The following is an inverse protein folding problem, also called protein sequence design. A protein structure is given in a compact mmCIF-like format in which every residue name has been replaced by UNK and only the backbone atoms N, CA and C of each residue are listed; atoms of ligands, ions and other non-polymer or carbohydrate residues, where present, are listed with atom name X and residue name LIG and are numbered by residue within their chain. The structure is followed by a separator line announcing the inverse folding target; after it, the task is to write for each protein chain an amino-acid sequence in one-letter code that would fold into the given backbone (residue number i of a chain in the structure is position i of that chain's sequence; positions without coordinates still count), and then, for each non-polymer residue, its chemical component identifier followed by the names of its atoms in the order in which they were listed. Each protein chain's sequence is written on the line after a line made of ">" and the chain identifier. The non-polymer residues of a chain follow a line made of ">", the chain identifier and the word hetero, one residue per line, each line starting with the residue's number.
data_IF_218164698344
#
_entry.id   IF_218164698344
#
_cell.length_a   1.000
_cell.length_b   1.000
_cell.length_c   1.000
_cell.angle_alpha   90.00
_cell.angle_beta   90.00
_cell.angle_gamma   90.00
#
_symmetry.space_group_name_H-M   'P 1'
#
loop_
_entity.id
_entity.type
_entity.pdbx_description
1 polymer ?
#
# COMPACT_ATOMS: atom_id res chain seq x y z
N UNK A 1 6.26 6.98 39.95
CA UNK A 1 6.56 7.16 38.80
C UNK A 1 7.96 7.62 38.31
N UNK A 2 8.45 7.20 37.16
CA UNK A 2 10.28 7.35 36.80
C UNK A 2 10.07 8.85 36.35
N UNK A 3 9.82 10.10 36.99
CA UNK A 3 10.04 11.30 36.99
C UNK A 3 10.67 11.56 35.24
N UNK A 4 12.27 10.82 35.15
CA UNK A 4 12.74 11.79 34.55
C UNK A 4 13.35 10.86 33.49
N UNK A 5 12.98 9.10 33.24
CA UNK A 5 13.36 8.17 32.12
C UNK A 5 13.04 8.27 31.03
N UNK A 6 14.01 8.63 30.18
CA UNK A 6 13.69 8.35 28.82
C UNK A 6 14.58 7.39 28.08
N UNK A 7 13.77 6.30 27.21
CA UNK A 7 14.10 5.37 26.84
C UNK A 7 15.55 5.72 25.84
N UNK A 8 15.61 6.49 25.02
CA UNK A 8 16.54 7.09 24.00
C UNK A 8 17.78 7.15 24.92
N UNK A 9 17.67 7.49 25.95
CA UNK A 9 19.11 7.79 26.62
C UNK A 9 19.68 6.23 27.85
N UNK A 10 18.54 5.06 27.39
CA UNK A 10 18.64 4.13 28.40
C UNK A 10 19.71 2.96 27.70
N UNK A 11 21.31 2.88 28.22
CA UNK A 11 22.16 2.05 27.76
C UNK A 11 21.86 0.88 26.70
N UNK A 12 21.26 0.23 27.66
CA UNK A 12 20.53 -0.97 27.23
C UNK A 12 20.36 -0.93 25.87
N UNK A 13 18.69 0.18 25.70
CA UNK A 13 18.31 -0.11 24.57
C UNK A 13 19.18 0.62 23.62
N UNK A 14 20.38 1.96 23.89
CA UNK A 14 20.94 1.99 22.30
C UNK A 14 21.71 1.22 22.41
N UNK A 15 22.69 0.17 23.04
CA UNK A 15 23.53 -1.04 22.54
C UNK A 15 22.35 -1.83 21.77
N UNK A 16 21.33 -2.25 22.02
CA UNK A 16 20.16 -3.16 21.31
C UNK A 16 20.08 -2.62 19.65
N UNK A 17 19.92 -1.69 19.66
CA UNK A 17 19.46 -0.85 18.40
C UNK A 17 20.98 -0.76 17.59
N UNK A 18 22.36 -0.48 18.17
CA UNK A 18 23.34 0.06 17.65
C UNK A 18 24.00 -1.46 16.92
N UNK A 19 23.46 -2.61 17.93
CA UNK A 19 23.70 -3.76 17.82
C UNK A 19 22.99 -4.66 16.58
N UNK A 20 22.27 -3.98 15.96
CA UNK A 20 21.24 -4.50 14.91
C UNK A 20 20.99 -3.31 13.74
N UNK A 21 21.89 -3.50 12.96
CA UNK A 21 22.00 -2.13 11.98
C UNK A 21 20.96 -2.56 10.50
N UNK A 22 20.83 -4.20 10.57
CA UNK A 22 19.70 -3.77 9.56
C UNK A 22 17.65 -3.60 9.95
N UNK A 23 17.82 -3.08 11.19
CA UNK A 23 16.53 -2.25 11.66
C UNK A 23 16.02 -1.25 10.95
N UNK A 24 15.19 -1.36 10.13
CA UNK A 24 14.33 0.23 9.42
C UNK A 24 14.57 1.06 10.83
N UNK A 25 14.28 2.24 10.20
CA UNK A 25 13.91 3.53 11.31
C UNK A 25 12.08 3.31 11.81
N UNK A 26 11.56 2.79 11.05
CA UNK A 26 10.04 2.27 11.25
C UNK A 26 10.10 1.44 12.79
N UNK A 27 11.30 0.25 12.51
CA UNK A 27 11.05 -0.64 13.41
C UNK A 27 11.95 -0.01 14.96
N UNK A 28 12.80 0.57 14.34
CA UNK A 28 13.34 1.41 15.78
C UNK A 28 12.24 2.14 16.28
N UNK A 29 11.97 2.86 15.43
CA UNK A 29 10.00 4.00 16.79
C UNK A 29 9.34 2.43 17.11
N UNK A 30 9.27 1.98 16.39
CA UNK A 30 8.97 0.44 17.21
C UNK A 30 9.32 -0.03 18.59
N UNK A 31 10.23 -0.30 18.22
CA UNK A 31 10.81 -0.72 19.59
C UNK A 31 10.99 0.56 20.79
N UNK A 32 11.11 1.89 20.49
CA UNK A 32 11.50 2.85 21.23
C UNK A 32 9.83 3.14 21.62
N UNK A 33 9.07 2.93 21.37
CA UNK A 33 7.64 3.22 21.64
C UNK A 33 7.18 2.18 22.69
N UNK A 34 7.29 0.93 22.42
CA UNK A 34 6.25 -0.43 23.29
C UNK A 34 7.50 -0.32 24.16
N UNK A 35 8.64 -0.22 23.96
CA UNK A 35 9.43 -0.54 25.38
C UNK A 35 9.52 1.04 26.28
N UNK A 36 9.37 2.13 26.00
CA UNK A 36 9.03 3.31 27.00
C UNK A 36 7.45 2.58 27.29
N UNK A 37 6.38 2.00 26.62
CA UNK A 37 5.50 1.49 27.13
C UNK A 37 5.63 0.71 28.23
N UNK A 38 6.68 -0.55 27.98
CA UNK A 38 6.53 -1.33 28.55
C UNK A 38 6.86 -0.91 30.12
N UNK A 39 7.98 0.29 30.00
CA UNK A 39 8.69 0.65 31.30
C UNK A 39 8.05 1.33 32.05
N UNK A 40 7.44 2.38 31.76
CA UNK A 40 5.75 2.81 32.11
C UNK A 40 4.82 1.80 33.00
N UNK A 41 4.58 1.24 32.40
CA UNK A 41 3.74 -0.27 33.04
C UNK A 41 4.45 -0.74 34.12
N UNK A 42 5.53 -0.76 34.08
CA UNK A 42 5.83 -1.63 35.25
C UNK A 42 6.34 -0.48 36.21
N UNK A 43 7.05 0.65 36.21
CA UNK A 43 7.70 1.43 36.80
C UNK A 43 8.79 1.67 36.34
N UNK A 44 9.56 0.99 36.71
CA UNK A 44 10.98 0.43 36.21
C UNK A 44 11.51 0.45 35.03
N UNK A 45 13.27 1.54 35.09
CA UNK A 45 14.08 1.12 34.12
C UNK A 45 14.20 -0.43 32.99
N UNK A 46 14.78 0.04 32.39
CA UNK A 46 15.14 -1.61 31.57
C UNK A 46 16.35 -2.56 32.44
N UNK A 47 17.08 -1.25 32.76
CA UNK A 47 18.27 -1.71 33.59
C UNK A 47 17.98 -2.48 34.22
N UNK A 48 17.48 -2.17 35.45
CA UNK A 48 16.90 -2.50 36.75
C UNK A 48 15.96 -4.11 36.09
N UNK A 49 14.99 -3.92 35.34
CA UNK A 49 13.68 -5.23 34.70
C UNK A 49 15.20 -5.85 34.68
N UNK A 50 16.11 -5.93 33.71
CA UNK A 50 17.04 -7.17 33.60
C UNK A 50 17.96 -7.38 34.78
N UNK A 51 18.49 -6.54 35.34
CA UNK A 51 18.94 -7.15 36.80
C UNK A 51 17.83 -8.01 37.45
N UNK A 52 16.77 -7.49 37.91
CA UNK A 52 16.13 -8.37 38.17
C UNK A 52 15.66 -9.67 38.09
N UNK A 53 15.40 -9.92 36.77
CA UNK A 53 14.62 -11.24 36.16
C UNK A 53 16.57 -12.29 36.20
N UNK A 54 17.85 -11.57 36.07
CA UNK A 54 18.66 -12.52 36.10
C UNK A 54 19.27 -12.36 37.63
N UNK A 55 19.01 -11.93 38.16
CA UNK A 55 19.50 -12.16 39.55
C UNK A 55 18.56 -13.34 39.96
N UNK A 56 17.21 -13.46 40.01
CA UNK A 56 16.54 -14.24 39.97
C UNK A 56 16.47 -15.72 39.31
N UNK A 57 16.78 -15.63 38.08
CA UNK A 57 17.04 -16.74 37.29
C UNK A 57 18.22 -17.47 37.66
N UNK A 58 19.52 -16.81 38.26
CA UNK A 58 20.92 -17.59 38.36
C UNK A 58 20.88 -18.10 39.81
N UNK A 59 20.10 -17.49 40.59
CA UNK A 59 19.53 -18.28 41.84
C UNK A 59 19.42 -19.25 41.90
N UNK A 60 20.34 -20.43 42.17
CA UNK A 60 20.49 -21.77 42.71
C UNK A 60 20.20 -21.94 44.34
N UNK A 61 18.85 -22.44 44.32
CA UNK A 61 18.46 -22.58 45.93
C UNK A 61 18.48 -23.77 46.39
N UNK A 62 19.85 -24.26 47.29
CA UNK A 62 20.12 -24.98 47.51
C UNK A 62 19.32 -25.78 49.17
N UNK A 63 18.28 -26.50 48.89
CA UNK A 63 17.27 -27.21 49.83
C UNK A 63 17.79 -28.32 50.50
N UNK A 64 17.92 -28.59 51.85
CA UNK A 64 18.17 -29.54 52.63
C UNK A 64 16.96 -30.57 52.41
N UNK A 65 16.95 -31.64 51.68
CA UNK A 65 15.71 -32.65 51.69
C UNK A 65 15.90 -33.18 52.75
N UNK A 66 16.92 -33.62 52.89
CA UNK A 66 16.19 -35.36 54.30
C UNK A 66 18.01 -34.56 55.23
N UNK A 67 17.75 -35.42 56.58
CA UNK A 67 18.92 -35.52 56.95
C UNK A 67 18.39 -37.16 57.65
N UNK A 68 18.86 -37.75 57.13
CA UNK A 68 19.43 -39.39 57.43
C UNK A 68 20.72 -39.48 58.18
N UNK A 69 20.70 -40.81 59.17
CA UNK A 69 21.91 -41.24 60.00
C UNK A 69 22.43 -42.48 59.54
N UNK A 70 23.66 -43.02 58.74
CA UNK A 70 23.95 -44.25 58.50
C UNK A 70 23.96 -44.92 60.17
N UNK A 71 24.24 -46.29 59.48
CA UNK A 71 24.78 -47.67 60.53
C UNK A 71 26.22 -46.70 61.20
N UNK A 72 26.83 -46.36 60.88
CA UNK A 72 28.36 -45.52 61.92
C UNK A 72 27.83 -44.39 62.51
N UNK A 73 26.43 -43.38 62.25
CA UNK A 73 26.23 -42.84 63.73
C UNK A 73 26.67 -41.03 62.64
N UNK A 74 26.50 -41.66 61.06
CA UNK A 74 27.24 -40.22 60.40
C UNK A 74 25.75 -39.53 59.91
N UNK A 75 25.38 -38.19 60.30
CA UNK A 75 24.34 -37.39 59.35
C UNK A 75 24.59 -37.51 58.05
N UNK A 76 23.99 -37.88 56.99
CA UNK A 76 23.82 -37.89 55.49
C UNK A 76 22.67 -37.08 55.25
N UNK A 77 23.38 -35.77 54.76
CA UNK A 77 22.58 -34.34 54.33
C UNK A 77 21.86 -34.86 52.74
N UNK A 78 20.76 -34.79 52.43
CA UNK A 78 20.62 -34.82 50.70
C UNK A 78 20.19 -33.83 50.88
N UNK A 79 21.23 -32.86 50.07
CA UNK A 79 20.39 -31.53 49.43
C UNK A 79 19.91 -31.72 47.81
N UNK A 80 19.23 -31.20 47.77
CA UNK A 80 18.16 -30.97 46.32
C UNK A 80 18.38 -29.30 45.75
N UNK A 81 19.02 -29.32 44.10
CA UNK A 81 19.71 -27.97 43.50
C UNK A 81 17.64 -27.74 43.18
N UNK A 82 16.91 -26.70 43.65
CA UNK A 82 16.28 -26.31 42.82
C UNK A 82 16.89 -25.17 41.82
N UNK A 83 16.35 -25.62 40.27
CA UNK A 83 16.54 -24.37 39.23
C UNK A 83 15.22 -23.52 39.57
N UNK A 84 15.57 -22.58 39.08
CA UNK A 84 14.74 -21.62 38.56
C UNK A 84 13.89 -21.91 37.55
N UNK A 85 12.38 -21.77 38.55
CA UNK A 85 11.20 -22.11 37.21
C UNK A 85 10.44 -20.83 36.74
N UNK A 86 10.66 -20.89 34.94
CA UNK A 86 10.32 -19.81 34.63
C UNK A 86 8.94 -19.88 33.96
N UNK A 87 8.19 -20.99 35.06
CA UNK A 87 6.73 -20.80 34.11
C UNK A 87 6.00 -20.45 35.99
N UNK A 88 7.02 -19.59 36.70
CA UNK A 88 6.72 -19.56 38.07
C UNK A 88 5.83 -18.34 38.10
N UNK A 89 4.32 -18.08 38.28
CA UNK A 89 3.64 -16.90 37.96
C UNK A 89 4.00 -15.85 39.25
N UNK A 90 5.25 -16.03 39.89
CA UNK A 90 5.56 -14.99 40.86
C UNK A 90 6.73 -14.99 40.48
N UNK A 91 7.39 -15.31 39.15
CA UNK A 91 8.77 -14.78 38.68
C UNK A 91 8.41 -13.16 38.39
N UNK A 92 9.83 -12.78 38.47
CA UNK A 92 9.77 -11.22 38.02
C UNK A 92 9.17 -11.22 36.59
N UNK A 93 9.50 -12.41 35.81
CA UNK A 93 9.20 -11.79 34.35
C UNK A 93 8.15 -12.09 33.99
N UNK A 94 7.42 -13.23 34.60
CA UNK A 94 6.13 -13.44 34.76
C UNK A 94 5.07 -11.80 34.96
N UNK A 95 5.34 -11.66 36.59
CA UNK A 95 5.07 -10.03 36.53
C UNK A 95 4.85 -8.92 36.09
N UNK A 96 6.25 -8.67 35.49
CA UNK A 96 6.72 -7.37 34.35
C UNK A 96 5.71 -7.82 33.09
N UNK A 97 5.67 -9.04 32.35
CA UNK A 97 4.54 -9.35 31.46
C UNK A 97 3.15 -9.23 31.59
N UNK A 98 2.85 -9.74 32.38
CA UNK A 98 1.03 -9.50 32.98
C UNK A 98 0.90 -8.38 33.06
N UNK A 99 1.82 -7.28 33.90
CA UNK A 99 1.70 -5.89 34.43
C UNK A 99 1.66 -5.46 33.02
N UNK A 100 2.65 -5.22 31.91
CA UNK A 100 2.03 -5.00 31.33
C UNK A 100 1.02 -5.14 29.89
N UNK A 101 0.65 -6.73 30.03
CA UNK A 101 -0.61 -6.86 29.51
C UNK A 101 -1.88 -6.14 30.33
N UNK A 102 -2.03 -6.17 31.52
CA UNK A 102 -3.18 -5.47 32.21
C UNK A 102 -2.87 -3.85 32.04
N UNK A 103 -1.89 -3.40 31.29
CA UNK A 103 -2.30 -2.14 31.30
C UNK A 103 -2.09 -1.90 29.77
N UNK A 104 -2.14 -3.09 28.86
CA UNK A 104 -2.71 -2.69 27.40
C UNK A 104 -4.43 -2.74 27.64
N UNK A 105 -4.63 -3.83 28.33
CA UNK A 105 -6.37 -4.21 28.46
C UNK A 105 -7.19 -2.80 28.76
N UNK A 106 -6.18 -2.50 30.20
CA UNK A 106 -6.54 -1.51 30.86
C UNK A 106 -6.84 -0.09 29.36
N UNK A 107 -6.07 -0.31 28.62
CA UNK A 107 -6.08 0.75 27.42
C UNK A 107 -7.07 0.69 26.37
N UNK A 108 -7.81 -0.16 26.36
CA UNK A 108 -8.58 -0.70 25.63
C UNK A 108 -7.61 -1.64 24.57
N UNK A 109 -6.57 -1.55 24.37
CA UNK A 109 -5.62 -1.87 23.11
C UNK A 109 -6.32 -3.54 23.06
N UNK A 110 -6.08 -3.43 20.74
CA UNK A 110 -6.45 -4.99 20.59
C UNK A 110 -5.60 -6.01 21.13
N UNK A 111 -6.04 -7.31 21.09
CA UNK A 111 -5.11 -8.55 21.22
C UNK A 111 -4.10 -8.38 20.22
N UNK A 112 -4.01 -8.05 19.19
CA UNK A 112 -2.91 -7.88 17.61
C UNK A 112 -2.20 -7.14 18.45
N UNK A 113 -2.19 -5.94 18.67
CA UNK A 113 -1.29 -5.20 19.49
C UNK A 113 -0.66 -5.38 20.78
N UNK A 114 -1.30 -6.56 21.56
CA UNK A 114 -0.88 -7.01 22.81
C UNK A 114 0.31 -8.16 22.64
N UNK A 115 -0.23 -8.88 21.48
CA UNK A 115 0.85 -9.91 20.99
C UNK A 115 1.64 -9.23 19.92
N UNK A 116 1.71 -8.28 19.61
CA UNK A 116 2.95 -7.66 18.69
C UNK A 116 3.65 -6.78 20.21
N UNK A 117 3.34 -6.10 20.82
CA UNK A 117 4.10 -5.46 21.98
C UNK A 117 4.95 -6.74 22.91
N UNK A 118 4.49 -7.78 23.05
CA UNK A 118 5.20 -9.01 23.65
C UNK A 118 6.06 -9.34 22.92
N UNK A 119 5.72 -9.89 21.73
CA UNK A 119 6.77 -10.34 20.67
C UNK A 119 8.18 -8.73 20.42
N UNK A 120 8.03 -7.61 20.67
CA UNK A 120 9.24 -6.54 20.54
C UNK A 120 9.99 -7.08 21.98
N UNK A 121 9.21 -6.83 23.24
CA UNK A 121 9.66 -6.90 24.63
C UNK A 121 10.32 -7.94 25.00
N UNK A 122 9.72 -9.51 24.36
CA UNK A 122 10.74 -10.96 24.22
C UNK A 122 11.66 -10.52 23.67
N UNK A 123 11.38 -10.46 22.67
CA UNK A 123 13.04 -10.42 21.34
C UNK A 123 14.37 -9.11 22.36
N UNK A 124 13.81 -8.18 22.94
CA UNK A 124 14.46 -7.10 23.94
C UNK A 124 15.60 -8.00 24.47
N UNK A 125 14.35 -8.55 25.70
CA UNK A 125 14.98 -9.18 26.96
C UNK A 125 15.78 -10.67 26.71
N UNK A 126 15.25 -11.27 25.41
CA UNK A 126 15.77 -12.14 25.27
C UNK A 126 17.80 -11.92 24.43
N UNK A 127 17.70 -10.96 23.88
CA UNK A 127 19.03 -10.22 23.59
C UNK A 127 19.50 -10.25 24.38
N UNK A 128 19.13 -9.49 26.14
CA UNK A 128 20.30 -9.72 27.18
C UNK A 128 19.67 -11.04 28.19
N UNK A 129 19.53 -12.03 27.71
CA UNK A 129 19.90 -13.43 27.97
C UNK A 129 19.02 -13.62 29.19
N UNK A 130 17.64 -12.86 29.00
CA UNK A 130 16.70 -13.11 30.07
C UNK A 130 16.02 -13.77 29.53
N UNK A 131 15.30 -15.56 30.07
CA UNK A 131 14.75 -16.30 30.16
C UNK A 131 13.60 -16.04 29.72
N UNK A 132 12.49 -16.46 29.07
CA UNK A 132 11.37 -16.63 28.95
C UNK A 132 10.57 -16.99 28.88
N UNK A 133 9.00 -17.23 29.56
CA UNK A 133 8.08 -18.29 29.54
C UNK A 133 7.42 -18.51 28.05
N UNK A 134 7.21 -19.54 27.94
CA UNK A 134 6.27 -20.09 26.84
C UNK A 134 4.90 -19.20 26.70
N UNK A 135 4.82 -18.18 26.04
CA UNK A 135 3.63 -17.31 26.17
C UNK A 135 2.60 -18.27 25.03
N UNK A 136 1.22 -18.20 25.72
CA UNK A 136 0.30 -18.20 24.18
C UNK A 136 -0.12 -16.87 23.95
N UNK A 137 -0.07 -16.58 22.57
CA UNK A 137 -0.94 -15.90 21.58
C UNK A 137 -1.97 -15.35 21.91
N UNK A 138 -2.43 -14.34 22.24
CA UNK A 138 -3.73 -14.08 22.17
C UNK A 138 -4.82 -14.48 21.09
N UNK A 139 -5.66 -15.18 20.89
CA UNK A 139 -6.66 -15.30 20.00
C UNK A 139 -6.99 -13.61 19.11
N UNK A 140 -6.75 -14.08 17.48
CA UNK A 140 -7.19 -12.90 16.86
C UNK A 140 -8.53 -12.92 16.66
N UNK A 141 -9.31 -11.86 17.21
CA UNK A 141 -10.69 -11.55 16.60
C UNK A 141 -10.64 -11.71 15.31
N UNK A 142 -11.24 -12.63 14.79
CA UNK A 142 -11.14 -12.13 13.23
C UNK A 142 -11.93 -11.93 13.04
N UNK A 143 -12.38 -10.37 13.17
CA UNK A 143 -13.54 -9.55 12.53
C UNK A 143 -13.68 -9.51 11.10
N UNK A 144 -14.73 -10.10 10.63
CA UNK A 144 -14.89 -10.19 9.36
C UNK A 144 -15.06 -8.42 8.42
N UNK A 145 -13.93 -8.47 8.10
CA UNK A 145 -14.30 -7.05 7.50
C UNK A 145 -14.79 -6.89 5.48
N UNK A 146 -16.02 -6.16 6.08
CA UNK A 146 -16.48 -5.78 4.73
C UNK A 146 -15.69 -5.03 3.82
N UNK A 147 -15.61 -5.25 3.18
CA UNK A 147 -14.78 -4.51 1.50
C UNK A 147 -15.28 -3.17 1.18
N UNK A 148 -14.67 -2.62 0.86
CA UNK A 148 -15.34 -0.71 0.01
C UNK A 148 -15.35 -1.81 -1.32
N UNK A 149 -16.92 -0.80 -1.33
CA UNK A 149 -17.59 -0.73 -2.90
C UNK A 149 -16.96 -0.40 -4.10
N UNK A 150 -17.45 -0.25 -5.12
CA UNK A 150 -17.08 0.73 -6.16
C UNK A 150 -18.46 1.65 -5.73
N UNK A 151 -19.18 1.77 -5.40
CA UNK A 151 -20.43 3.22 -4.62
C UNK A 151 -19.95 3.92 -3.64
N UNK A 152 -19.24 3.08 -2.22
CA UNK A 152 -17.80 4.06 -1.68
C UNK A 152 -16.52 4.44 -2.19
N UNK A 153 -16.21 3.87 -3.44
CA UNK A 153 -14.97 4.71 -3.39
C UNK A 153 -15.86 6.09 -4.54
N UNK A 154 -16.99 5.57 -5.11
CA UNK A 154 -17.40 7.30 -6.23
C UNK A 154 -17.86 7.95 -4.96
N UNK A 155 -18.56 7.87 -3.84
CA UNK A 155 -18.83 8.34 -3.11
C UNK A 155 -17.67 9.38 -2.62
N UNK A 156 -16.63 8.60 -1.87
CA UNK A 156 -15.03 9.40 -1.71
C UNK A 156 -14.67 10.06 -3.11
N UNK A 157 -14.43 9.55 -4.41
CA UNK A 157 -13.73 10.29 -5.12
C UNK A 157 -14.93 11.56 -5.62
N UNK A 158 -16.00 11.66 -5.74
CA UNK A 158 -16.73 12.83 -5.66
C UNK A 158 -16.45 14.06 -4.96
N UNK A 159 -16.43 13.60 -3.40
CA UNK A 159 -15.82 14.52 -2.75
C UNK A 159 -14.32 14.88 -2.62
N UNK A 160 -13.85 14.41 -3.80
CA UNK A 160 -11.67 14.80 -3.53
C UNK A 160 -11.48 16.09 -4.79
N UNK A 161 -10.55 16.41 -4.14
CA UNK A 161 -10.08 17.28 -5.30
C UNK A 161 -9.28 16.37 -6.70
N UNK A 162 -8.77 16.92 -7.24
CA UNK A 162 -8.20 16.04 -8.71
C UNK A 162 -6.98 15.62 -8.00
N UNK A 163 -6.41 16.37 -7.45
CA UNK A 163 -5.06 15.68 -6.57
C UNK A 163 -5.23 14.23 -5.77
N UNK A 164 -6.68 14.00 -5.00
CA UNK A 164 -6.51 12.80 -3.99
C UNK A 164 -7.47 11.99 -5.14
N UNK A 165 -8.22 12.50 -5.52
CA UNK A 165 -8.76 11.30 -7.02
C UNK A 165 -8.08 10.69 -7.29
N UNK A 166 -6.93 11.16 -8.11
CA UNK A 166 -5.30 10.61 -8.84
C UNK A 166 -4.80 9.31 -8.08
N UNK A 167 -4.78 10.12 -6.79
CA UNK A 167 -3.71 8.87 -5.95
C UNK A 167 -4.91 7.73 -5.41
N UNK A 168 -6.18 8.39 -4.82
CA UNK A 168 -6.99 7.15 -4.74
C UNK A 168 -7.37 6.19 -6.00
N UNK A 169 -7.49 6.26 -7.27
CA UNK A 169 -7.50 5.93 -7.92
C UNK A 169 -6.31 4.77 -8.68
N UNK A 170 -4.98 6.03 -8.40
CA UNK A 170 -3.77 4.69 -8.36
C UNK A 170 -3.57 3.86 -7.60
N UNK A 171 -4.17 3.80 -6.22
CA UNK A 171 -4.33 3.46 -5.35
C UNK A 171 -5.37 1.87 -5.26
N UNK A 172 -6.77 2.08 -5.98
CA UNK A 172 -7.23 1.14 -6.16
C UNK A 172 -7.01 -0.02 -7.35
N UNK A 173 -6.04 0.94 -8.36
CA UNK A 173 -6.23 0.16 -9.60
C UNK A 173 -5.23 -0.73 -9.99
N UNK A 174 -3.74 0.03 -9.13
CA UNK A 174 -2.47 -1.00 -9.03
C UNK A 174 -2.09 -1.93 -7.83
N UNK A 175 -3.14 -1.59 -6.85
CA UNK A 175 -3.05 -2.28 -5.56
C UNK A 175 -1.55 -2.08 -4.84
N UNK A 176 -0.76 -1.14 -5.59
CA UNK A 176 0.31 -0.37 -4.79
C UNK A 176 0.35 0.07 -3.44
N UNK A 177 1.68 -0.65 -2.46
CA UNK A 177 1.17 -0.27 -0.86
C UNK A 177 1.35 1.31 -1.13
N UNK A 178 1.02 2.42 -0.33
CA UNK A 178 1.05 4.11 -0.16
C UNK A 178 2.12 4.54 -0.35
N UNK A 179 3.29 3.41 0.98
CA UNK A 179 4.73 4.28 0.53
C UNK A 179 5.42 4.37 -0.90
N UNK A 180 5.14 2.86 -1.24
CA UNK A 180 5.37 2.83 -2.84
C UNK A 180 5.19 4.07 -4.01
N UNK A 181 3.61 3.70 -3.90
CA UNK A 181 2.85 4.92 -4.44
C UNK A 181 3.29 6.66 -4.56
N UNK A 182 3.28 6.85 -3.28
CA UNK A 182 4.08 7.96 -2.88
C UNK A 182 5.38 8.44 -3.73
N UNK A 183 6.30 7.25 -3.86
CA UNK A 183 7.85 8.00 -3.82
C UNK A 183 7.40 7.59 -5.60
N UNK A 184 6.62 7.64 -6.50
CA UNK A 184 6.62 7.51 -7.77
C UNK A 184 6.99 9.16 -8.26
N UNK A 185 7.74 9.50 -9.27
CA UNK A 185 7.82 10.64 -9.81
C UNK A 185 7.47 10.48 -11.25
N UNK A 186 7.17 11.88 -12.00
CA UNK A 186 6.74 11.99 -13.10
C UNK A 186 7.73 11.59 -14.13
N UNK A 187 8.72 11.19 -14.06
CA UNK A 187 10.04 10.04 -14.89
C UNK A 187 9.09 8.95 -15.20
N UNK A 188 8.96 8.35 -13.49
CA UNK A 188 8.53 6.87 -13.62
C UNK A 188 7.27 6.56 -13.91
N UNK A 189 6.16 7.52 -13.78
CA UNK A 189 5.38 7.25 -15.03
C UNK A 189 5.13 7.72 -16.18
N UNK A 190 6.11 8.62 -16.86
CA UNK A 190 6.30 8.64 -18.38
C UNK A 190 6.89 7.34 -18.86
N UNK A 191 7.99 6.25 -18.16
CA UNK A 191 8.66 5.17 -18.00
C UNK A 191 7.44 4.14 -17.89
N UNK A 192 6.67 4.34 -17.03
CA UNK A 192 5.21 3.01 -17.35
C UNK A 192 4.42 3.12 -18.61
N UNK A 193 4.20 4.26 -19.10
CA UNK A 193 3.55 4.71 -20.09
C UNK A 193 4.13 4.55 -21.27
N UNK A 194 5.59 4.58 -21.73
CA UNK A 194 6.83 4.41 -22.65
C UNK A 194 6.28 3.81 -23.74
N UNK A 195 5.83 2.84 -23.76
CA UNK A 195 5.23 1.79 -24.94
C UNK A 195 3.95 2.64 -25.74
N UNK A 196 3.28 3.53 -25.57
CA UNK A 196 2.40 4.51 -25.85
C UNK A 196 3.22 5.41 -26.95
N UNK A 197 4.46 6.13 -26.04
CA UNK A 197 4.69 7.27 -26.70
C UNK A 197 6.19 7.24 -26.78
N UNK A 198 6.95 8.17 -27.13
CA UNK A 198 8.39 9.01 -26.97
C UNK A 198 9.12 10.14 -26.91
N UNK A 199 8.34 10.64 -25.89
CA UNK A 199 8.49 12.14 -25.27
C UNK A 199 9.17 11.78 -24.54
N UNK A 200 10.02 12.68 -24.71
CA UNK A 200 11.49 13.25 -23.36
C UNK A 200 11.49 14.30 -22.50
N UNK A 201 10.75 15.52 -22.99
CA UNK A 201 10.23 16.44 -22.25
C UNK A 201 9.15 16.18 -21.55
N UNK A 202 8.76 16.79 -20.41
CA UNK A 202 8.28 16.78 -19.19
C UNK A 202 6.82 17.57 -19.57
N UNK A 203 7.05 18.53 -20.21
CA UNK A 203 5.95 19.29 -20.72
C UNK A 203 5.18 19.16 -21.96
N UNK A 204 6.25 18.31 -22.76
CA UNK A 204 5.77 17.78 -24.33
C UNK A 204 4.28 16.46 -23.62
N UNK A 205 4.80 15.81 -22.75
CA UNK A 205 4.41 14.78 -22.05
C UNK A 205 3.19 15.26 -21.43
N UNK A 206 3.24 15.77 -20.73
CA UNK A 206 2.08 16.38 -20.15
C UNK A 206 0.63 16.82 -21.29
N UNK A 207 1.17 17.40 -22.14
CA UNK A 207 0.20 18.08 -23.04
C UNK A 207 -0.49 17.30 -23.78
N UNK A 208 0.59 16.37 -24.26
CA UNK A 208 0.36 15.62 -25.69
C UNK A 208 0.48 14.04 -25.68
N UNK A 209 0.20 13.29 -24.26
CA UNK A 209 0.52 11.96 -23.84
C UNK A 209 -0.70 11.53 -24.49
N UNK A 210 -1.07 10.30 -25.06
CA UNK A 210 -2.67 9.73 -25.13
C UNK A 210 -3.07 9.32 -24.30
N UNK A 211 -4.44 9.37 -24.75
CA UNK A 211 -5.68 9.07 -23.31
C UNK A 211 -6.21 7.67 -22.94
N UNK A 212 -5.77 6.49 -23.95
CA UNK A 212 -5.80 5.20 -23.69
C UNK A 212 -4.51 4.55 -23.27
N UNK A 213 -3.49 5.05 -22.49
CA UNK A 213 -2.35 4.03 -21.99
C UNK A 213 -2.71 3.59 -21.07
N UNK A 214 -2.07 2.64 -20.78
CA UNK A 214 -1.87 1.45 -19.64
C UNK A 214 -0.37 1.59 -19.13
N UNK A 215 -0.28 1.81 -17.70
CA UNK A 215 0.55 2.38 -17.39
C UNK A 215 1.44 0.75 -16.52
N UNK A 216 2.52 0.37 -16.43
CA UNK A 216 3.15 -0.87 -16.42
C UNK A 216 4.14 -0.61 -15.65
N UNK A 217 4.01 -0.62 -13.82
CA UNK A 217 5.17 -0.43 -12.82
C UNK A 217 5.31 -2.15 -12.38
N UNK A 218 7.24 -2.28 -12.99
CA UNK A 218 8.32 -3.34 -13.00
C UNK A 218 8.88 -2.63 -11.38
N UNK A 219 8.78 -3.19 -10.50
CA UNK A 219 9.76 -2.75 -9.27
C UNK A 219 9.69 -3.62 -8.47
N UNK A 220 10.63 -3.69 -7.30
CA UNK A 220 10.80 -4.54 -6.11
C UNK A 220 10.37 -2.80 -5.25
N UNK A 221 9.14 -3.90 -4.33
CA UNK A 221 8.78 -2.80 -3.26
C UNK A 221 9.28 -2.61 -1.85
N UNK A 222 9.73 -1.26 -1.35
CA UNK A 222 10.19 -1.11 -0.37
C UNK A 222 10.45 -1.71 0.98
N UNK A 223 9.37 -2.27 1.34
CA UNK A 223 9.01 -3.85 2.40
C UNK A 223 9.84 -4.59 1.97
N UNK A 224 9.97 -5.00 0.95
CA UNK A 224 10.41 -6.62 0.32
C UNK A 224 11.34 -6.71 -0.22
N UNK A 225 12.03 -5.43 -0.92
CA UNK A 225 13.28 -5.33 -1.78
C UNK A 225 14.11 -6.05 -1.22
N UNK A 226 14.51 -5.95 0.00
CA UNK A 226 15.70 -6.93 1.05
C UNK A 226 15.54 -8.24 0.36
N UNK A 227 14.48 -9.32 -0.31
CA UNK A 227 13.88 -10.54 -0.26
C UNK A 227 14.11 -10.87 -1.33
N UNK A 228 14.33 -9.29 -2.66
CA UNK A 228 13.76 -9.63 -3.76
C UNK A 228 12.70 -9.88 -4.55
N UNK A 229 11.67 -9.35 -3.61
CA UNK A 229 10.08 -10.20 -4.46
C UNK A 229 9.99 -8.65 -5.50
N UNK A 230 9.72 -9.35 -6.71
CA UNK A 230 9.41 -7.89 -7.58
C UNK A 230 7.79 -7.87 -7.48
N UNK A 231 7.51 -7.23 -8.04
CA UNK A 231 6.01 -6.28 -8.31
C UNK A 231 5.93 -6.03 -9.57
N UNK A 232 5.09 -6.27 -10.60
CA UNK A 232 4.38 -6.27 -11.56
C UNK A 232 3.16 -5.67 -11.60
N UNK A 233 2.34 -4.88 -11.62
CA UNK A 233 1.24 -4.14 -11.58
C UNK A 233 0.63 -3.03 -12.64
N UNK A 234 -0.42 -2.48 -12.67
CA UNK A 234 -0.62 -1.52 -13.79
C UNK A 234 -1.67 -0.60 -13.08
N UNK A 235 -1.91 0.40 -14.40
CA UNK A 235 -2.98 1.40 -13.83
C UNK A 235 -3.81 1.48 -15.31
N UNK A 236 -5.02 1.56 -15.01
CA UNK A 236 -5.93 1.88 -16.25
C UNK A 236 -5.89 3.48 -17.09
N UNK A 237 -6.14 3.22 -18.28
CA UNK A 237 -6.52 4.84 -19.28
C UNK A 237 -7.61 5.78 -17.98
N UNK A 238 -8.29 5.47 -17.28
CA UNK A 238 -9.32 6.25 -16.54
C UNK A 238 -7.99 6.46 -15.53
N UNK A 239 -7.23 5.98 -14.61
CA UNK A 239 -6.59 6.52 -13.64
C UNK A 239 -5.31 7.64 -14.43
N UNK A 240 -4.66 6.83 -15.59
CA UNK A 240 -3.75 7.80 -16.17
C UNK A 240 -4.18 9.44 -16.41
N UNK A 241 -5.55 9.21 -17.03
CA UNK A 241 -6.26 10.33 -17.43
C UNK A 241 -6.45 11.45 -16.48
N UNK A 242 -6.82 11.05 -15.39
CA UNK A 242 -6.82 11.94 -13.78
C UNK A 242 -5.64 12.57 -13.41
N UNK A 243 -4.54 11.23 -13.49
CA UNK A 243 -2.86 11.93 -13.41
C UNK A 243 -2.53 12.58 -14.14
N UNK A 244 -2.46 12.85 -15.66
CA UNK A 244 -2.56 13.69 -16.23
C UNK A 244 -3.15 14.96 -16.47
N UNK A 245 -4.93 15.03 -16.16
CA UNK A 245 -5.59 16.29 -15.63
C UNK A 245 -4.82 16.91 -14.57
N UNK A 246 -4.42 16.43 -13.21
CA UNK A 246 -3.62 16.28 -12.26
C UNK A 246 -2.33 17.59 -12.36
N UNK A 247 -1.72 16.62 -13.49
CA UNK A 247 0.14 17.38 -13.74
C UNK A 247 -0.52 18.61 -15.18
N UNK A 248 -1.49 18.60 -15.59
CA UNK A 248 -1.88 19.85 -16.54
C UNK A 248 -2.20 20.59 -15.77
N UNK A 249 -3.08 20.87 -14.61
CA UNK A 249 -3.57 21.49 -13.34
C UNK A 249 -2.34 22.35 -13.01
N UNK A 250 -1.37 21.15 -12.50
CA UNK A 250 -0.14 22.22 -11.76
C UNK A 250 0.34 22.75 -12.31
N UNK A 251 0.67 22.31 -13.89
CA UNK A 251 1.40 22.79 -14.77
C UNK A 251 1.02 24.33 -15.48
N UNK A 252 -0.31 24.61 -15.62
CA UNK A 252 -0.71 25.42 -16.51
C UNK A 252 -1.64 26.40 -15.34
N UNK A 253 -2.25 26.14 -14.45
CA UNK A 253 -2.52 26.88 -13.27
C UNK A 253 -2.19 27.26 -11.73
N UNK A 254 -1.13 26.31 -11.40
CA UNK A 254 -1.11 26.01 -10.26
C UNK A 254 0.38 26.92 -10.17
N UNK A 255 1.31 26.29 -10.77
CA UNK A 255 2.84 26.97 -10.84
C UNK A 255 2.58 28.25 -11.54
N UNK A 256 2.26 28.76 -12.60
CA UNK A 256 2.03 30.22 -12.73
C UNK A 256 2.06 31.20 -11.43
N UNK A 257 0.80 30.89 -10.88
CA UNK A 257 0.11 31.92 -9.49
C UNK A 257 1.58 31.46 -8.68
N UNK A 258 2.22 30.35 -8.41
CA UNK A 258 3.42 30.49 -7.51
C UNK A 258 4.35 31.47 -7.81
N UNK A 259 4.69 31.14 -9.49
CA UNK A 259 6.19 32.04 -9.49
C UNK A 259 6.05 33.11 -10.10
N UNK A 260 4.80 33.36 -10.01
CA UNK A 260 4.39 34.91 -9.86
C UNK A 260 4.18 35.46 -8.22
N UNK A 261 3.70 34.45 -7.53
CA UNK A 261 4.00 34.81 -5.64
C UNK A 261 5.91 34.64 -5.48
N UNK A 262 6.37 34.27 -5.78
CA UNK A 262 7.52 33.83 -5.53
C UNK A 262 8.51 34.51 -6.30
N UNK A 263 8.53 35.31 -7.72
CA UNK A 263 9.25 35.77 -8.56
C UNK A 263 10.02 34.41 -8.81
N UNK A 264 10.01 33.39 -9.40
CA UNK A 264 10.83 32.43 -9.30
C UNK A 264 10.16 31.63 -10.44
N UNK A 265 11.03 30.97 -11.42
CA UNK A 265 10.73 30.32 -12.76
C UNK A 265 10.22 28.69 -12.73
N UNK A 266 9.60 28.18 -11.65
CA UNK A 266 9.38 26.45 -11.08
C UNK A 266 8.70 26.46 -12.27
N UNK A 267 9.42 25.07 -13.27
CA UNK A 267 8.48 24.03 -14.06
C UNK A 267 8.92 22.42 -13.33
N UNK A 268 8.03 21.63 -14.11
CA UNK A 268 7.59 20.21 -13.81
C UNK A 268 8.94 19.58 -14.50
N UNK A 269 9.58 18.35 -13.51
CA UNK A 269 10.68 17.75 -13.78
C UNK A 269 10.33 16.32 -14.01
N UNK A 270 11.48 15.40 -14.48
CA UNK A 270 11.31 14.14 -14.51
C UNK A 270 11.22 13.35 -12.85
N UNK A 271 12.20 14.26 -12.07
CA UNK A 271 12.48 13.73 -10.81
C UNK A 271 11.77 14.41 -9.91
N UNK A 272 10.44 15.13 -10.41
CA UNK A 272 9.50 15.76 -9.72
C UNK A 272 8.42 14.70 -8.91
N UNK A 273 8.04 14.76 -8.06
CA UNK A 273 6.80 13.59 -7.23
C UNK A 273 5.92 13.82 -8.22
N UNK A 274 5.02 12.55 -8.64
CA UNK A 274 4.20 12.23 -8.88
C UNK A 274 2.45 13.04 -8.35
N UNK A 275 2.77 12.15 -7.01
CA UNK A 275 1.68 12.52 -6.23
C UNK A 275 2.00 14.03 -4.86
N UNK A 276 2.64 15.21 -5.36
CA UNK A 276 3.04 16.50 -5.19
C UNK A 276 2.67 17.09 -3.79
N UNK A 277 3.63 17.62 -3.14
CA UNK A 277 3.18 18.40 -1.73
C UNK A 277 3.57 19.32 -2.17
N UNK A 278 1.97 20.50 -1.40
CA UNK A 278 1.56 21.65 -1.99
C UNK A 278 3.07 22.44 -1.17
N UNK A 279 2.96 21.97 0.03
CA UNK A 279 4.05 22.55 1.11
C UNK A 279 5.34 22.62 0.68
N UNK A 280 5.74 21.62 -0.44
CA UNK A 280 6.80 21.58 -0.87
C UNK A 280 7.09 21.95 -2.49
N UNK A 281 6.30 23.21 -2.75
CA UNK A 281 5.57 23.51 -3.84
C UNK A 281 6.23 22.63 -5.52
N UNK A 282 4.67 21.67 -5.13
CA UNK A 282 4.82 20.43 -5.81
C UNK A 282 6.12 19.99 -6.65
N UNK A 283 7.08 20.39 -5.81
CA UNK A 283 8.44 18.84 -6.15
C UNK A 283 8.70 17.77 -5.74
N UNK A 284 8.62 17.95 -4.28
CA UNK A 284 8.34 16.88 -2.94
C UNK A 284 6.91 15.92 -3.11
N UNK A 285 7.25 14.87 -2.29
CA UNK A 285 6.47 13.50 -2.39
C UNK A 285 5.51 14.77 -1.51
N UNK A 286 3.85 13.57 -1.27
CA UNK A 286 3.01 13.67 -0.03
C UNK A 286 3.52 12.83 1.15
N UNK A 287 3.51 13.44 2.22
CA UNK A 287 3.89 12.35 3.53
C UNK A 287 2.81 11.62 3.28
N UNK A 288 3.05 10.10 4.32
CA UNK A 288 1.71 9.29 4.56
C UNK A 288 1.05 10.07 5.38
N UNK A 289 1.26 10.88 6.90
CA UNK A 289 0.81 11.48 7.78
C UNK A 289 -0.27 12.31 6.97
N UNK A 290 0.30 12.93 5.99
CA UNK A 290 -1.14 13.85 5.65
C UNK A 290 -1.87 13.04 4.40
N UNK A 291 -1.96 12.12 3.72
CA UNK A 291 -2.36 11.19 3.45
C UNK A 291 -3.39 10.33 3.78
N UNK A 292 -2.98 9.94 5.25
CA UNK A 292 -3.59 9.61 6.62
C UNK A 292 -4.89 10.26 6.76
N UNK A 293 -4.47 11.96 7.08
CA UNK A 293 -4.97 12.68 8.09
C UNK A 293 -6.82 13.03 6.50
N UNK A 294 -5.90 13.06 5.28
CA UNK A 294 -7.38 13.09 4.12
C UNK A 294 -7.99 11.81 4.41
N UNK A 295 -7.48 10.53 4.48
CA UNK A 295 -7.87 9.75 4.40
C UNK A 295 -8.82 9.46 5.47
N UNK A 296 -8.28 9.62 6.73
CA UNK A 296 -9.66 10.03 7.90
C UNK A 296 -10.74 11.22 7.92
N UNK A 297 -10.18 12.12 7.42
CA UNK A 297 -11.51 12.88 7.19
C UNK A 297 -12.63 12.05 6.23
N UNK A 298 -12.37 11.65 5.23
CA UNK A 298 -13.25 11.30 4.08
C UNK A 298 -13.73 9.49 4.81
N UNK A 299 -13.17 9.06 5.65
CA UNK A 299 -13.25 8.09 6.03
C UNK A 299 -15.30 8.42 7.14
N UNK A 300 -14.49 9.17 7.86
CA UNK A 300 -15.49 9.34 8.78
C UNK A 300 -16.80 10.02 7.92
N UNK A 301 -16.89 10.99 6.71
CA UNK A 301 -17.82 11.16 5.79
C UNK A 301 -18.53 10.53 5.56
N UNK A 302 -17.96 8.85 4.83
CA UNK A 302 -18.20 7.63 4.44
C UNK A 302 -19.37 6.67 5.35
N UNK A 303 -18.62 7.05 6.47
CA UNK A 303 -19.10 6.62 7.99
C UNK A 303 -20.30 7.28 7.96
N UNK A 304 -20.75 8.38 7.93
CA UNK A 304 -21.83 9.13 8.55
C UNK A 304 -22.92 9.35 7.18
N UNK A 305 -22.38 8.73 5.67
CA UNK A 305 -23.24 8.73 4.38
C UNK A 305 -23.90 6.75 4.96
N UNK A 306 -22.91 6.22 5.21
CA UNK A 306 -23.57 4.41 5.21
C UNK A 306 -24.89 4.92 6.65
N UNK A 307 -24.41 5.29 7.74
CA UNK A 307 -25.06 5.52 9.11
C UNK A 307 -26.38 5.86 8.19
N UNK A 308 -26.37 7.14 7.83
CA UNK A 308 -27.91 7.21 7.38
C UNK A 308 -28.85 6.53 6.40
N UNK A 309 -27.95 5.82 5.05
CA UNK A 309 -28.61 4.33 4.82
C UNK A 309 -29.24 3.37 5.93
N UNK A 310 -28.56 3.78 6.70
CA UNK A 310 -28.86 2.29 7.84
C UNK A 310 -30.34 3.10 8.28
N UNK A 311 -30.57 3.91 8.68
CA UNK A 311 -31.80 4.69 8.89
C UNK A 311 -32.55 4.72 8.22
N UNK A 312 -32.23 5.22 7.15
CA UNK A 312 -33.30 4.75 5.97
C UNK A 312 -34.04 3.62 5.84
N UNK A 313 -33.10 2.48 5.92
CA UNK A 313 -33.35 1.09 5.98
C UNK A 313 -34.64 1.15 7.17
N UNK A 314 -34.21 1.34 8.36
CA UNK A 314 -34.77 1.00 9.63
C UNK A 314 -36.27 1.92 9.30
N UNK A 315 -36.27 3.09 8.82
CA UNK A 315 -37.93 3.67 8.64
C UNK A 315 -38.44 2.98 7.95
N UNK A 316 -37.81 2.22 6.25
CA UNK A 316 -38.77 1.27 5.70
C UNK A 316 -38.90 0.12 6.16
N UNK A 317 -38.79 -0.50 7.52
CA UNK A 317 -38.78 -1.54 7.78
C UNK A 317 -37.62 -2.67 7.29
N UNK A 318 -37.06 -2.32 6.41
CA UNK A 318 -36.09 -3.65 6.12
C UNK A 318 -34.88 -3.91 6.99
N UNK A 319 -34.67 -3.10 7.67
CA UNK A 319 -33.47 -3.57 9.22
C UNK A 319 -34.79 -3.26 10.58
N UNK A 320 -34.37 -4.12 11.30
CA UNK A 320 -34.37 -3.95 12.79
C UNK A 320 -33.86 -3.04 13.47
N UNK A 321 -34.42 -2.33 14.41
CA UNK A 321 -33.67 -1.73 15.32
C UNK A 321 -32.13 -2.27 16.22
N UNK A 322 -32.73 -3.93 16.74
CA UNK A 322 -31.81 -4.58 17.38
C UNK A 322 -30.78 -4.61 16.26
N UNK A 323 -30.65 -4.85 15.19
CA UNK A 323 -29.53 -5.20 14.33
C UNK A 323 -28.44 -3.96 13.65
N UNK A 324 -29.01 -2.59 14.28
CA UNK A 324 -28.53 -1.35 13.87
C UNK A 324 -27.00 -1.41 14.26
N UNK A 325 -26.65 -1.72 15.47
CA UNK A 325 -25.62 -1.48 16.00
C UNK A 325 -24.58 -2.36 15.15
N UNK A 326 -24.91 -3.68 14.97
CA UNK A 326 -24.50 -4.87 14.41
C UNK A 326 -24.02 -4.05 12.93
N UNK A 327 -24.75 -3.43 12.27
CA UNK A 327 -24.65 -2.72 10.89
C UNK A 327 -23.86 -1.47 10.72
N UNK A 328 -24.31 -0.67 12.21
CA UNK A 328 -22.86 0.29 12.02
C UNK A 328 -21.69 0.07 12.27
N UNK A 329 -21.21 -1.42 13.28
CA UNK A 329 -20.05 -1.87 12.89
C UNK A 329 -19.07 -2.67 12.07
N UNK A 330 -20.34 -3.50 11.06
CA UNK A 330 -20.07 -3.72 9.76
C UNK A 330 -19.30 -2.69 8.48
N UNK A 331 -19.57 -1.55 8.98
CA UNK A 331 -19.34 -0.26 7.69
C UNK A 331 -17.64 -0.49 7.50
N UNK A 332 -17.70 -0.41 6.52
CA UNK A 332 -16.05 -0.73 5.89
C UNK A 332 -15.33 0.38 6.53
N UNK A 333 -14.12 0.41 6.29
CA UNK A 333 -13.00 1.79 6.98
C UNK A 333 -12.28 2.40 5.69
N UNK A 334 -12.52 3.19 5.15
CA UNK A 334 -11.60 3.60 3.97
C UNK A 334 -10.29 4.64 4.74
N UNK A 335 -9.52 3.60 3.98
CA UNK A 335 -7.50 3.91 4.29
C UNK A 335 -7.09 2.85 3.16
N UNK A 336 -6.22 3.40 2.85
CA UNK A 336 -5.13 3.06 1.69
C UNK A 336 -4.85 1.63 1.86
N UNK A 337 -4.94 0.93 2.71
CA UNK A 337 -4.85 -0.37 2.74
C UNK A 337 -6.26 -1.49 2.34
N UNK A 338 -7.23 -0.53 2.60
CA UNK A 338 -8.48 -0.53 2.19
C UNK A 338 -8.44 -0.75 0.62
N UNK A 339 -7.87 0.06 0.14
CA UNK A 339 -7.93 0.17 -1.72
C UNK A 339 -7.32 -0.87 -2.06
N UNK A 340 -6.24 -1.39 -1.33
CA UNK A 340 -5.19 -2.42 -2.05
C UNK A 340 -6.17 -3.82 -1.82
N UNK A 341 -6.77 -4.13 -0.46
CA UNK A 341 -7.33 -4.82 -0.38
C UNK A 341 -8.89 -5.35 -1.75
N UNK A 342 -9.09 -4.52 -1.69
CA UNK A 342 -10.48 -3.95 -3.26
C UNK A 342 -9.39 -4.75 -4.23
N UNK A 343 -8.53 -4.12 -4.52
CA UNK A 343 -7.44 -4.74 -6.16
C UNK A 343 -7.42 -5.97 -5.90
N UNK A 344 -7.00 -6.30 -4.66
CA UNK A 344 -6.53 -8.30 -4.26
C UNK A 344 -7.66 -9.18 -4.64
N UNK A 345 -8.59 -8.49 -4.09
CA UNK A 345 -10.03 -9.23 -3.68
C UNK A 345 -10.46 -9.31 -5.54
N UNK A 346 -10.18 -8.27 -6.58
CA UNK A 346 -11.16 -8.07 -7.55
C UNK A 346 -10.22 -8.62 -8.60
N UNK A 347 -8.98 -8.72 -8.34
CA UNK A 347 -7.82 -9.61 -9.28
C UNK A 347 -7.54 -10.76 -8.95
N UNK A 348 -8.10 -11.74 -7.47
CA UNK A 348 -8.36 -12.65 -7.22
C UNK A 348 -9.15 -13.46 -8.17
N UNK A 349 -10.10 -13.02 -7.90
CA UNK A 349 -11.82 -13.17 -8.52
C UNK A 349 -11.52 -13.60 -10.19
N UNK A 350 -10.92 -12.64 -10.80
CA UNK A 350 -11.14 -12.69 -12.27
C UNK A 350 -9.70 -13.07 -12.71
N UNK A 351 -8.29 -13.30 -11.97
CA UNK A 351 -7.43 -14.25 -12.63
C UNK A 351 -7.26 -15.18 -12.10
N UNK A 352 -7.69 -16.50 -12.86
CA UNK A 352 -7.32 -17.63 -12.55
C UNK A 352 -6.33 -18.35 -12.49
N UNK A 353 -4.91 -17.22 -12.12
CA UNK A 353 -3.52 -18.35 -11.88
C UNK A 353 -3.04 -17.13 -11.09
N UNK A 354 -2.73 -17.96 -9.65
CA UNK A 354 -2.42 -17.45 -8.34
C UNK A 354 -1.45 -16.69 -8.44
N UNK A 355 -0.22 -17.33 -9.19
CA UNK A 355 1.00 -16.75 -9.89
C UNK A 355 1.18 -15.23 -10.03
N UNK A 356 0.50 -15.02 -10.87
CA UNK A 356 0.15 -13.66 -11.26
C UNK A 356 -0.77 -12.71 -10.62
N UNK A 357 -0.82 -13.60 -9.63
CA UNK A 357 -2.22 -12.16 -8.91
C UNK A 357 -0.88 -12.32 -7.59
N UNK A 358 -0.19 -13.09 -6.93
CA UNK A 358 0.90 -12.57 -5.77
C UNK A 358 1.90 -12.22 -7.04
N UNK A 359 2.55 -12.24 -7.92
CA UNK A 359 3.10 -10.99 -8.76
C UNK A 359 2.84 -9.67 -8.75
N UNK A 360 0.99 -9.35 -8.82
CA UNK A 360 0.78 -8.37 -9.01
C UNK A 360 0.37 -7.96 -7.52
N UNK A 361 0.05 -8.19 -6.78
CA UNK A 361 0.26 -7.89 -5.04
C UNK A 361 1.86 -7.62 -4.50
N UNK A 362 2.85 -8.20 -5.16
CA UNK A 362 4.21 -7.76 -4.73
C UNK A 362 4.27 -8.63 -3.20
N UNK A 363 3.80 -9.85 -3.18
CA UNK A 363 3.86 -10.76 -2.60
C UNK A 363 4.46 -12.09 -2.78
N UNK A 364 4.96 -12.74 -1.67
CA UNK A 364 6.02 -14.36 -2.15
C UNK A 364 4.92 -14.74 -2.55
N UNK A 365 5.48 -15.87 -3.97
CA UNK A 365 4.64 -16.58 -4.04
C UNK A 365 4.69 -17.72 -3.62
N UNK A 366 2.83 -18.63 -3.33
CA UNK A 366 2.75 -19.30 -2.67
C UNK A 366 3.51 -21.04 -2.94
N UNK A 367 4.52 -21.00 -3.87
CA UNK A 367 5.14 -21.97 -4.14
C UNK A 367 6.77 -21.78 -4.02
N UNK A 368 7.31 -21.97 -3.07
CA UNK A 368 8.94 -21.93 -2.53
C UNK A 368 9.82 -21.89 -3.88
N UNK A 369 9.18 -23.04 -4.98
CA UNK A 369 10.33 -22.55 -5.64
C UNK A 369 10.47 -21.96 -7.04
N UNK A 370 9.37 -21.21 -7.11
CA UNK A 370 9.06 -20.27 -8.63
C UNK A 370 9.67 -19.54 -8.68
N UNK A 371 10.80 -18.85 -7.84
CA UNK A 371 11.73 -17.96 -8.14
C UNK A 371 12.54 -18.67 -8.45
N UNK A 372 13.26 -19.94 -9.32
CA UNK A 372 14.44 -20.72 -9.85
C UNK A 372 13.93 -21.71 -11.11
N UNK A 373 12.41 -21.37 -11.21
CA UNK A 373 11.89 -21.96 -12.11
C UNK A 373 10.97 -21.37 -13.21
N UNK A 374 9.83 -20.47 -12.80
CA UNK A 374 9.13 -19.61 -12.94
C UNK A 374 9.62 -18.12 -13.68
N UNK A 375 9.85 -17.78 -14.84
CA UNK A 375 10.04 -16.85 -15.29
C UNK A 375 8.34 -16.13 -15.82
N UNK A 376 8.38 -15.02 -15.01
CA UNK A 376 6.68 -14.12 -15.69
C UNK A 376 7.01 -13.25 -17.23
N UNK A 377 6.36 -13.61 -17.80
CA UNK A 377 6.27 -12.51 -18.94
C UNK A 377 5.62 -11.32 -18.61
N UNK A 378 5.58 -9.92 -18.68
CA UNK A 378 4.96 -8.84 -18.27
C UNK A 378 3.56 -8.73 -18.98
N UNK A 379 3.76 -9.48 -20.19
CA UNK A 379 2.62 -9.53 -21.25
C UNK A 379 1.77 -10.51 -20.31
N UNK A 380 1.69 -11.50 -20.00
CA UNK A 380 0.99 -12.33 -19.14
C UNK A 380 0.47 -11.37 -17.97
N UNK A 381 0.85 -11.24 -17.22
CA UNK A 381 0.44 -10.53 -16.07
C UNK A 381 -0.18 -9.29 -16.85
N UNK A 382 -0.17 -8.70 -17.37
CA UNK A 382 -0.96 -7.69 -18.49
C UNK A 382 -1.96 -8.08 -18.39
N UNK A 383 -2.13 -9.25 -19.33
CA UNK A 383 -3.39 -9.82 -19.80
C UNK A 383 -4.41 -10.46 -18.40
N UNK A 384 -3.90 -10.67 -17.73
CA UNK A 384 -4.39 -11.31 -16.37
C UNK A 384 -5.14 -9.63 -15.48
N UNK A 385 -4.32 -8.58 -15.48
CA UNK A 385 -5.13 -7.09 -15.44
C UNK A 385 -5.90 -6.48 -15.73
N UNK A 386 -6.00 -7.05 -17.64
CA UNK A 386 -7.21 -6.26 -18.32
C UNK A 386 -8.30 -6.97 -18.36
N UNK A 387 -8.53 -8.25 -17.96
CA UNK A 387 -9.80 -9.29 -17.85
C UNK A 387 -10.34 -8.52 -16.10
N UNK A 388 -9.41 -8.22 -15.34
CA UNK A 388 -10.20 -7.34 -14.12
C UNK A 388 -10.51 -6.03 -14.66
N UNK A 389 -10.21 -5.34 -15.55
CA UNK A 389 -10.25 -3.41 -15.46
C UNK A 389 -11.79 -3.77 -15.07
N UNK A 390 -12.75 -4.29 -15.83
CA UNK A 390 -13.90 -4.32 -15.77
C UNK A 390 -14.88 -4.54 -14.36
N UNK A 391 -14.16 -5.06 -13.66
CA UNK A 391 -14.24 -4.83 -11.97
C UNK A 391 -13.56 -4.44 -11.36
N UNK A 392 -12.65 -3.77 -11.88
CA UNK A 392 -12.02 -2.55 -11.22
C UNK A 392 -12.32 -1.16 -11.93
N UNK A 393 -12.81 -1.09 -12.70
CA UNK A 393 -13.31 0.27 -13.59
C UNK A 393 -14.32 1.03 -11.95
N UNK A 394 -14.76 2.21 -11.85
CA UNK A 394 -15.46 3.30 -11.05
C UNK A 394 -16.20 3.60 -11.94
N UNK A 395 -15.89 4.20 -13.53
CA UNK A 395 -17.18 4.37 -14.16
C UNK A 395 -18.28 3.03 -14.93
N UNK A 396 -19.37 3.49 -14.94
CA UNK A 396 -20.24 2.24 -15.39
C UNK A 396 -19.77 2.75 -17.17
N UNK A 397 -18.96 3.03 -17.60
CA UNK A 397 -18.84 2.75 -18.98
C UNK A 397 -17.69 1.52 -19.30
N UNK A 398 -18.46 1.11 -20.32
CA UNK A 398 -18.54 -0.15 -20.57
C UNK A 398 -17.19 -0.43 -21.42
N UNK A 399 -16.04 -0.30 -20.84
CA UNK A 399 -14.77 -0.25 -21.21
C UNK A 399 -14.16 -1.44 -22.11
N UNK A 400 -14.05 -1.45 -23.46
CA UNK A 400 -14.18 -2.38 -24.47
C UNK A 400 -12.57 -2.68 -23.86
N UNK A 401 -12.29 -3.81 -23.32
CA UNK A 401 -11.42 -4.54 -22.53
C UNK A 401 -10.72 -4.73 -23.96
N UNK A 402 -9.74 -4.48 -24.69
CA UNK A 402 -9.40 -5.26 -26.01
C UNK A 402 -8.10 -6.38 -25.77
N UNK A 403 -8.71 -7.59 -26.13
CA UNK A 403 -8.12 -8.71 -25.75
C UNK A 403 -7.27 -8.91 -27.04
N UNK A 404 -6.05 -9.33 -26.62
CA UNK A 404 -4.98 -9.51 -27.70
C UNK A 404 -5.63 -10.56 -29.24
N UNK A 405 -6.80 -10.92 -28.76
CA UNK A 405 -7.64 -11.43 -30.20
C UNK A 405 -8.18 -10.24 -30.71
N UNK A 406 -9.22 -9.19 -30.01
CA UNK A 406 -9.73 -7.88 -30.36
C UNK A 406 -8.22 -7.02 -30.85
N UNK A 407 -7.46 -6.94 -30.40
CA UNK A 407 -5.93 -6.05 -30.99
C UNK A 407 -5.53 -6.70 -32.09
N UNK A 408 -5.46 -8.01 -32.59
CA UNK A 408 -5.05 -8.29 -33.63
C UNK A 408 -6.24 -8.34 -34.67
N UNK A 409 -7.52 -8.14 -34.59
CA UNK A 409 -9.00 -8.29 -35.62
C UNK A 409 -8.76 -6.24 -35.73
N UNK A 410 -8.49 -5.43 -34.53
CA UNK A 410 -8.20 -3.93 -35.40
C UNK A 410 -7.01 -3.66 -35.76
N UNK A 411 -5.79 -4.45 -35.50
CA UNK A 411 -4.48 -4.27 -36.68
C UNK A 411 -4.95 -4.65 -37.91
N UNK A 412 -5.84 -5.57 -38.18
CA UNK A 412 -5.86 -5.94 -39.27
C UNK A 412 -6.68 -5.25 -40.13
N UNK A 413 -7.84 -4.73 -39.71
CA UNK A 413 -9.16 -3.74 -39.75
C UNK A 413 -8.01 -2.32 -39.98
N UNK A 414 -7.10 -2.30 -39.38
CA UNK A 414 -6.95 -0.68 -39.70
C UNK A 414 -5.60 -0.98 -40.99
N UNK A 415 -4.81 -2.50 -41.05
CA UNK A 415 -4.04 -2.38 -42.33
C UNK A 415 -5.22 -2.32 -43.85
N UNK A 416 -6.44 -3.09 -43.63
CA UNK A 416 -7.17 -3.16 -44.48
C UNK A 416 -7.83 -1.71 -45.01
N UNK A 417 -7.72 -0.81 -43.67
CA UNK A 417 -8.25 0.27 -44.28
C UNK A 417 -7.16 1.54 -44.41
N UNK A 418 -6.30 1.28 -44.71
CA UNK A 418 -5.06 2.02 -44.77
C UNK A 418 -4.81 1.48 -45.98
N UNK A 419 -4.79 -0.15 -47.00
CA UNK A 419 -4.89 -0.33 -47.96
C UNK A 419 -6.05 0.52 -48.90
N UNK A 420 -7.41 0.46 -48.65
CA UNK A 420 -8.95 1.35 -49.49
C UNK A 420 -8.55 2.57 -49.39
N UNK A 421 -7.91 3.26 -48.18
CA UNK A 421 -7.75 4.67 -48.50
C UNK A 421 -6.48 5.01 -49.49
N UNK A 422 -5.89 4.04 -49.40
CA UNK A 422 -4.50 4.33 -50.14
C UNK A 422 -4.74 4.08 -51.99
N UNK A 423 -5.87 2.89 -52.33
CA UNK A 423 -6.39 2.88 -53.33
C UNK A 423 -7.25 3.90 -53.65
N UNK A 424 -8.16 4.85 -52.88
CA UNK A 424 -9.03 5.70 -52.65
C UNK A 424 -8.15 7.14 -53.24
N UNK A 425 -6.67 7.27 -52.57
CA UNK A 425 -5.92 8.56 -53.24
C UNK A 425 -5.76 8.21 -54.11
N UNK A 426 -5.20 7.19 -54.70
CA UNK A 426 -4.54 7.01 -55.84
C UNK A 426 -5.88 7.23 -57.12
N UNK A 427 -7.18 6.94 -56.45
CA UNK A 427 -8.28 7.06 -57.79
C UNK A 427 -8.52 9.25 -57.70
N UNK A 428 -8.02 9.50 -56.60
CA UNK A 428 -8.29 11.31 -56.26
C UNK A 428 -7.35 11.85 -57.26
N UNK A 429 -6.28 11.18 -57.18
CA UNK A 429 -4.78 11.71 -58.02
C UNK A 429 -4.87 11.72 -59.45
N UNK A 430 -5.97 10.71 -59.73
CA UNK A 430 -5.71 10.28 -61.32
C UNK A 430 -7.15 11.11 -61.74
N UNK A 431 -7.98 11.79 -60.94
CA UNK A 431 -9.26 12.49 -60.72
C UNK A 431 -8.27 14.24 -61.16
N UNK A 432 -7.73 14.34 -60.59
CA UNK A 432 -6.80 15.84 -60.51
C UNK A 432 -6.03 15.85 -61.80
N UNK A 433 -5.45 14.76 -62.11
CA UNK A 433 -4.92 14.82 -63.47
C UNK A 433 -5.64 14.79 -64.55
N UNK A 434 -6.95 14.40 -64.64
CA UNK A 434 -7.94 14.23 -65.52
C UNK A 434 -8.74 15.89 -65.51
N UNK A 435 -8.73 16.40 -64.73
CA UNK A 435 -9.81 17.51 -63.98
C UNK A 435 -8.24 18.41 -64.71
N UNK A 436 -7.03 18.43 -64.12
CA UNK A 436 -6.12 19.16 -64.73
C UNK A 436 -5.94 19.19 -66.34
N UNK A 437 -5.57 17.56 -66.72
CA UNK A 437 -6.10 17.63 -68.46
C UNK A 437 -7.37 18.60 -68.86
N UNK A 438 -8.52 18.52 -68.34
CA UNK A 438 -9.80 19.07 -69.19
C UNK A 438 -9.13 20.52 -68.83
N UNK A 439 -9.38 20.99 -67.76
CA UNK A 439 -8.66 22.43 -67.66
C UNK A 439 -8.05 23.71 -68.85
N UNK A 440 -6.94 22.26 -69.31
CA UNK A 440 -5.88 22.65 -70.19
C UNK A 440 -6.82 22.69 -71.70
N UNK A 441 -7.39 22.11 -71.85
CA UNK A 441 -8.06 21.84 -72.97
C UNK A 441 -9.14 22.92 -73.02
N UNK A 442 -9.99 23.19 -72.07
CA UNK A 442 -10.94 24.15 -72.15
C UNK A 442 -10.38 25.40 -71.64
N UNK A 443 -9.52 26.35 -72.91
CA UNK A 443 -9.13 27.89 -73.03
C UNK A 443 -10.32 28.91 -72.82
N UNK A 444 -10.01 30.17 -72.08
CA UNK A 444 -11.26 30.86 -71.68
C UNK A 444 -11.47 31.51 -73.03
N UNK A 445 -10.92 31.39 -74.34
CA UNK A 445 -10.79 31.31 -75.90
C UNK A 445 -12.45 31.16 -76.30
N UNK A 446 -12.40 29.45 -75.66
CA UNK A 446 -13.91 28.30 -76.17
C UNK A 446 -15.21 29.34 -75.55
N UNK A 447 -15.04 29.91 -74.45
CA UNK A 447 -16.49 30.60 -73.49
C UNK A 447 -16.97 31.81 -74.14
N UNK A 448 -16.10 32.59 -75.36
CA UNK A 448 -16.35 33.79 -75.49
C UNK A 448 -16.76 33.48 -76.64
N UNK A 449 -17.00 32.79 -77.55
CA UNK A 449 -17.72 32.38 -78.51
C UNK A 449 -19.16 32.39 -79.03
N UNK A 450 -19.66 31.80 -77.75
CA UNK A 450 -21.25 31.79 -78.00
C UNK A 450 -21.78 32.62 -76.98
N UNK A 451 -21.62 34.03 -77.57
CA UNK A 451 -22.29 35.03 -76.82
C UNK A 451 -22.01 36.21 -77.34
#
# INVERSE_FOLDING_TARGET
>A
MIKDYTITQDILYTNFIRNKPNLSEASITQYKTVLNKFTKAVNQPLSEIIKKCKEQQDKVTEKTTAKTTDESGNTIIEKSITKFDINNPESNINLYLNTHINYCINKKNSTTTINHDLALITTFLKYYNVQIPKMEKYSRNNTEWNLLTKEDFNFIINDSTIAHASLIHHLIKSGMRLTDTLKLTIGDFMEATKEYHDYIDVDEFIDNAPQNMIATYDFYPEKTKKFKIRCITFTDPETNNLILQNLRKIKNETLPKLNQKLGADLKLSKHDALFASKKQQYKGHLSQHSVSDVFYKKNSKLREHHIKLIDEKINKGELSLEDRQKAINSIPKFHAHGCRKFFISTINKNCGNLRLCTLMEGHKSPVYTDSSYVKFDVQDVKEAYLAAIPDLSLENTETKVYTSETRREMENKISELEKELAVKNDKVDLLFEEFEKFKRRVTWDDVRKDY
#
